data_IF_153606901099
#
_entry.id   IF_153606901099
#
_cell.length_a   1.000
_cell.length_b   1.000
_cell.length_c   1.000
_cell.angle_alpha   90.00
_cell.angle_beta   90.00
_cell.angle_gamma   90.00
#
_symmetry.space_group_name_H-M   'P 1'
#
loop_
_entity.id
_entity.type
_entity.pdbx_description
1 polymer ?
#
# COMPACT_ATOMS: atom_id res chain seq x y z
N UNK A 1 -0.58 -28.11 8.39
CA UNK A 1 -0.78 -27.14 6.74
C UNK A 1 -0.62 -26.09 7.08
N UNK A 2 -0.35 -25.80 5.96
CA UNK A 2 0.05 -24.06 5.67
C UNK A 2 -1.07 -23.11 5.20
N UNK A 3 -1.97 -22.28 6.32
CA UNK A 3 -2.82 -20.61 5.88
C UNK A 3 -2.23 -19.81 6.12
N UNK A 4 -1.58 -19.00 4.83
CA UNK A 4 -1.32 -17.85 5.78
C UNK A 4 -1.32 -16.61 4.51
N UNK A 5 -1.60 -15.63 4.78
CA UNK A 5 -2.48 -14.33 4.17
C UNK A 5 -1.55 -12.97 4.36
N UNK A 6 -1.62 -12.74 3.29
CA UNK A 6 -0.60 -10.93 3.80
C UNK A 6 -1.31 -10.16 2.93
N UNK A 7 -1.96 -8.96 3.27
CA UNK A 7 -2.45 -8.10 2.12
C UNK A 7 -1.68 -6.79 3.24
N UNK A 8 -1.17 -5.68 1.91
CA UNK A 8 -1.52 -4.99 2.09
C UNK A 8 -2.46 -3.54 0.98
N UNK A 9 -3.13 -3.05 1.87
CA UNK A 9 -4.45 -1.84 1.65
C UNK A 9 -4.79 -1.02 2.31
N UNK A 10 -5.93 -0.36 1.96
CA UNK A 10 -6.42 0.77 2.72
C UNK A 10 -7.81 0.89 4.05
N UNK A 11 -8.31 0.74 4.34
CA UNK A 11 -9.66 0.55 5.32
C UNK A 11 -10.61 1.37 4.88
N UNK A 12 -11.87 0.94 4.07
CA UNK A 12 -13.00 1.00 3.47
C UNK A 12 -14.01 2.02 4.46
N UNK A 13 -13.77 1.89 5.91
CA UNK A 13 -14.44 2.91 6.89
C UNK A 13 -13.74 2.80 8.20
N UNK A 14 -14.38 3.77 9.09
CA UNK A 14 -13.63 3.42 10.44
C UNK A 14 -13.29 2.47 10.99
N UNK A 15 -13.01 1.71 11.96
CA UNK A 15 -13.22 0.63 12.27
C UNK A 15 -13.73 0.97 13.82
N UNK A 16 -15.09 0.25 14.03
CA UNK A 16 -15.86 -0.10 14.69
C UNK A 16 -15.00 -1.30 16.41
N UNK A 17 -14.93 -1.00 17.17
CA UNK A 17 -14.64 -1.52 18.38
C UNK A 17 -15.83 -2.12 18.98
N UNK A 18 -15.68 -3.48 18.81
CA UNK A 18 -17.06 -4.27 19.03
C UNK A 18 -16.99 -5.49 20.05
N UNK A 19 -17.46 -5.64 21.42
CA UNK A 19 -17.22 -7.27 21.62
C UNK A 19 -18.16 -8.02 21.84
N UNK A 20 -17.50 -9.24 22.01
CA UNK A 20 -18.56 -10.73 22.01
C UNK A 20 -19.03 -10.70 22.68
N UNK A 21 -19.98 -11.58 23.03
CA UNK A 21 -20.95 -12.00 24.75
C UNK A 21 -19.66 -12.81 25.03
N UNK A 22 -18.51 -12.97 25.56
CA UNK A 22 -17.69 -13.39 25.74
C UNK A 22 -16.90 -11.75 26.27
N UNK A 23 -16.90 -11.10 26.20
CA UNK A 23 -16.31 -9.65 26.03
C UNK A 23 -15.31 -9.61 25.47
N UNK A 24 -14.92 -10.15 24.38
CA UNK A 24 -13.84 -10.71 23.54
C UNK A 24 -13.47 -9.79 22.99
N UNK A 25 -12.86 -8.42 22.71
CA UNK A 25 -13.04 -6.97 21.97
C UNK A 25 -12.65 -7.96 20.30
N UNK A 26 -13.50 -7.14 19.53
CA UNK A 26 -13.25 -7.32 17.79
C UNK A 26 -13.36 -6.38 17.04
N UNK A 27 -12.77 -5.90 16.01
CA UNK A 27 -13.40 -5.18 15.04
C UNK A 27 -13.62 -6.08 13.82
N UNK A 28 -14.49 -5.93 13.18
CA UNK A 28 -15.04 -6.39 11.75
C UNK A 28 -14.34 -5.39 10.80
N UNK A 29 -13.35 -5.34 9.80
CA UNK A 29 -13.11 -4.44 8.65
C UNK A 29 -12.89 -4.73 7.01
N UNK A 30 -12.83 -3.77 6.42
CA UNK A 30 -12.63 -4.25 4.64
C UNK A 30 -11.12 -3.70 4.68
N UNK A 31 -10.41 -4.33 3.79
CA UNK A 31 -9.80 -3.49 3.40
C UNK A 31 -8.96 -4.15 1.46
N UNK A 32 -9.22 -2.64 1.28
CA UNK A 32 -9.38 -2.37 -0.45
C UNK A 32 -8.02 -2.75 -0.70
N UNK A 33 -7.71 -4.03 -1.96
CA UNK A 33 -6.51 -4.11 -1.98
C UNK A 33 -6.64 -4.15 -3.25
N UNK A 34 -5.83 -2.70 -4.18
CA UNK A 34 -5.45 -2.69 -5.66
C UNK A 34 -4.95 -3.68 -6.22
N UNK A 35 -5.67 -4.26 -7.34
CA UNK A 35 -5.16 -5.55 -8.17
C UNK A 35 -3.96 -4.49 -8.99
N UNK A 36 -3.27 -5.43 -9.40
CA UNK A 36 -1.61 -4.55 -9.93
C UNK A 36 -1.58 -4.44 -11.61
N UNK A 37 -2.61 -5.13 -11.88
CA UNK A 37 -2.81 -5.22 -13.13
C UNK A 37 -4.21 -3.87 -13.46
N UNK A 38 -4.13 -3.82 -14.54
CA UNK A 38 -5.51 -2.60 -15.64
C UNK A 38 -6.43 -3.37 -15.89
N UNK A 39 -7.86 -3.20 -15.52
CA UNK A 39 -8.24 -3.97 -17.35
C UNK A 39 -8.24 -3.24 -18.53
N UNK A 40 -9.16 -3.69 -18.97
CA UNK A 40 -9.41 -3.63 -20.59
C UNK A 40 -9.24 -2.08 -21.08
N UNK A 41 -10.54 -1.51 -20.13
CA UNK A 41 -10.52 0.18 -20.16
C UNK A 41 -9.26 1.18 -19.41
N UNK A 42 -8.13 0.72 -18.85
CA UNK A 42 -7.00 1.39 -18.43
C UNK A 42 -7.12 1.90 -16.86
N UNK A 43 -8.45 1.08 -16.31
CA UNK A 43 -9.28 1.61 -14.90
C UNK A 43 -8.29 0.60 -13.85
N UNK A 44 -7.87 0.61 -12.71
CA UNK A 44 -7.82 0.28 -11.99
C UNK A 44 -8.25 -0.36 -10.88
N UNK A 45 -8.92 -1.81 -10.58
CA UNK A 45 -9.43 -2.06 -9.61
C UNK A 45 -9.06 -2.79 -8.56
N UNK A 46 -9.99 -2.69 -7.30
CA UNK A 46 -9.70 -3.33 -6.33
C UNK A 46 -10.36 -4.08 -5.56
N UNK A 47 -10.16 -5.28 -4.76
CA UNK A 47 -10.67 -6.50 -4.19
C UNK A 47 -10.99 -6.00 -2.56
N UNK A 48 -12.50 -6.45 -2.15
CA UNK A 48 -12.62 -6.02 -0.73
C UNK A 48 -12.30 -7.37 -0.16
N UNK A 49 -11.39 -7.43 0.88
CA UNK A 49 -11.11 -8.30 1.67
C UNK A 49 -11.85 -7.95 3.10
N UNK A 50 -13.01 -8.92 2.98
CA UNK A 50 -13.55 -8.99 4.93
C UNK A 50 -12.64 -9.40 5.73
N UNK A 51 -12.07 -8.68 6.86
CA UNK A 51 -10.92 -9.22 7.96
C UNK A 51 -11.87 -9.04 9.34
N UNK A 52 -11.09 -9.86 10.51
CA UNK A 52 -12.04 -9.69 11.91
C UNK A 52 -10.68 -9.32 12.41
N UNK A 53 -10.43 -8.98 13.80
CA UNK A 53 -8.64 -9.14 14.45
C UNK A 53 -9.68 -8.89 15.72
N UNK A 54 -8.86 -9.29 16.23
CA UNK A 54 -9.18 -9.53 18.05
C UNK A 54 -8.58 -9.09 18.94
N UNK A 55 -8.81 -9.01 20.59
CA UNK A 55 -8.06 -8.62 21.20
C UNK A 55 -7.50 -7.33 21.30
N UNK A 56 -6.27 -7.01 21.92
CA UNK A 56 -5.07 -5.84 21.42
C UNK A 56 -5.26 -5.49 20.40
N UNK A 57 -4.89 -6.13 19.29
CA UNK A 57 -4.96 -5.63 17.83
C UNK A 57 -5.93 -4.85 17.33
N UNK A 58 -7.67 -5.61 18.04
CA UNK A 58 -8.76 -4.91 18.13
C UNK A 58 -8.96 -3.36 18.32
N UNK A 59 -8.70 -3.29 19.52
CA UNK A 59 -8.27 -2.28 20.29
C UNK A 59 -7.22 -0.91 19.95
N UNK A 60 -6.36 -1.14 19.52
CA UNK A 60 -5.78 -0.32 18.58
C UNK A 60 -5.81 -0.30 17.19
N UNK A 61 -6.47 -0.97 16.52
CA UNK A 61 -6.83 -0.43 14.89
C UNK A 61 -8.33 0.53 15.69
N UNK A 62 -8.83 0.41 16.82
CA UNK A 62 -10.06 1.41 16.93
C UNK A 62 -9.39 2.44 17.50
N UNK A 63 -8.73 2.80 17.71
CA UNK A 63 -7.60 3.96 18.87
C UNK A 63 -7.21 4.88 17.70
N UNK A 64 -6.36 3.57 16.72
CA UNK A 64 -5.36 4.60 15.44
C UNK A 64 -5.45 4.73 14.36
N UNK A 65 -6.68 3.88 14.05
CA UNK A 65 -6.73 3.79 12.40
C UNK A 65 -8.12 4.32 12.03
N UNK A 66 -8.25 4.86 10.99
CA UNK A 66 -9.42 5.39 10.47
C UNK A 66 -9.75 5.10 8.88
N UNK A 67 -10.73 5.04 8.43
CA UNK A 67 -11.23 5.34 7.16
C UNK A 67 -9.55 6.14 6.17
N UNK A 68 -9.63 5.01 5.19
CA UNK A 68 -8.57 5.60 4.30
C UNK A 68 -7.02 5.13 5.09
N UNK A 69 -6.64 4.75 6.06
CA UNK A 69 -5.74 4.48 6.26
C UNK A 69 -4.71 3.19 6.22
N UNK A 70 -3.98 3.69 5.25
CA UNK A 70 -2.95 2.16 4.91
C UNK A 70 -2.40 1.33 5.80
N UNK A 71 -2.58 -0.20 5.59
CA UNK A 71 -2.01 -1.38 6.93
C UNK A 71 -1.60 -2.18 6.44
N UNK A 72 -0.61 -3.02 6.26
CA UNK A 72 -0.53 -4.52 6.27
C UNK A 72 -1.06 -5.55 7.05
N UNK A 73 -1.82 -6.89 6.58
CA UNK A 73 -2.33 -7.20 7.30
C UNK A 73 -1.58 -8.80 7.54
N UNK A 74 -1.42 -9.33 8.11
CA UNK A 74 -1.27 -10.93 8.34
C UNK A 74 -2.17 -11.90 8.72
N UNK A 75 -2.36 -12.99 8.68
CA UNK A 75 -3.22 -13.69 9.13
C UNK A 75 -3.59 -15.15 8.60
N UNK A 76 -4.95 -15.64 8.45
CA UNK A 76 -5.14 -16.72 7.96
C UNK A 76 -6.59 -16.58 7.17
N UNK A 77 -6.93 -17.62 6.19
CA UNK A 77 -8.64 -17.44 5.77
C UNK A 77 -9.32 -18.17 6.79
N UNK A 78 -10.20 -17.98 6.91
CA UNK A 78 -11.65 -19.03 7.71
C UNK A 78 -12.85 -18.88 7.00
N UNK A 79 -13.26 -19.82 6.81
CA UNK A 79 -14.64 -20.06 6.11
C UNK A 79 -15.88 -20.36 7.45
N UNK A 80 -16.70 -19.17 7.63
CA UNK A 80 -17.81 -20.06 8.31
C UNK A 80 -19.01 -19.78 8.03
N UNK A 81 -20.32 -20.66 8.57
CA UNK A 81 -21.38 -20.08 7.96
C UNK A 81 -21.96 -19.83 9.37
N UNK A 82 -23.45 -19.25 8.84
CA UNK A 82 -24.43 -18.71 10.07
C UNK A 82 -25.78 -18.84 9.38
N UNK A 83 -26.57 -19.30 9.73
CA UNK A 83 -28.49 -19.04 9.54
C UNK A 83 -28.67 -17.34 8.87
N UNK A 84 -28.86 -17.16 8.28
CA UNK A 84 -29.63 -15.62 7.92
C UNK A 84 -30.63 -15.60 8.79
N UNK A 85 -31.32 -14.26 8.72
CA UNK A 85 -32.63 -13.73 9.44
C UNK A 85 -33.85 -13.92 8.64
N UNK A 86 -33.41 -14.78 7.61
CA UNK A 86 -34.60 -15.21 6.50
C UNK A 86 -34.16 -16.84 6.23
N UNK A 87 -33.61 -17.65 7.71
CA UNK A 87 -32.89 -18.78 7.57
C UNK A 87 -32.52 -19.84 6.28
N UNK A 88 -31.59 -18.64 5.63
CA UNK A 88 -31.07 -19.32 4.57
C UNK A 88 -29.32 -19.18 5.12
N UNK A 89 -28.76 -20.36 4.58
CA UNK A 89 -27.60 -20.22 5.46
C UNK A 89 -26.14 -19.81 4.55
N UNK A 90 -25.58 -18.63 5.29
CA UNK A 90 -25.09 -17.88 4.42
C UNK A 90 -23.71 -18.26 4.44
N UNK A 91 -22.85 -18.06 3.68
CA UNK A 91 -20.91 -18.42 3.69
C UNK A 91 -20.05 -17.02 4.33
N UNK A 92 -19.33 -17.30 4.86
CA UNK A 92 -18.91 -15.95 4.70
C UNK A 92 -17.03 -16.34 4.86
N UNK A 93 -16.13 -15.89 3.95
CA UNK A 93 -14.58 -16.27 3.90
C UNK A 93 -14.25 -14.95 4.27
N UNK A 94 -13.73 -14.86 5.24
CA UNK A 94 -12.98 -13.79 6.01
C UNK A 94 -11.43 -14.08 6.92
N UNK A 95 -10.31 -13.38 6.57
CA UNK A 95 -9.54 -12.88 7.11
C UNK A 95 -9.65 -13.12 8.50
N UNK A 96 -8.91 -13.85 9.45
CA UNK A 96 -8.43 -13.85 10.61
C UNK A 96 -7.25 -13.00 10.87
N UNK A 97 -6.94 -12.02 11.22
CA UNK A 97 -5.80 -11.12 11.27
C UNK A 97 -4.89 -11.15 12.25
N UNK A 98 -3.98 -12.01 12.47
CA UNK A 98 -3.16 -12.11 13.80
C UNK A 98 -1.97 -10.81 13.69
N UNK A 99 -1.45 -10.21 13.13
CA UNK A 99 -1.22 -9.25 12.75
C UNK A 99 -1.45 -8.07 12.21
N UNK A 100 -1.97 -6.67 12.56
CA UNK A 100 -1.50 -5.40 11.53
C UNK A 100 -0.53 -4.12 11.66
N UNK A 101 -0.06 -4.25 10.42
CA UNK A 101 0.60 -3.29 10.88
C UNK A 101 0.45 -2.21 9.84
N UNK A 102 1.10 -0.89 10.76
CA UNK A 102 0.36 0.72 10.22
C UNK A 102 1.44 1.62 9.56
N UNK A 103 1.34 1.42 7.97
CA UNK A 103 1.94 1.94 6.97
C UNK A 103 2.03 3.46 6.74
N UNK A 104 1.35 4.18 7.38
CA UNK A 104 1.02 5.37 7.42
C UNK A 104 1.90 6.46 8.60
N UNK A 105 2.96 7.11 8.34
CA UNK A 105 3.06 8.33 9.23
C UNK A 105 1.85 9.05 10.05
N UNK A 106 1.59 9.27 11.07
CA UNK A 106 1.03 9.98 11.30
C UNK A 106 0.85 11.52 11.11
N UNK A 107 2.12 11.94 10.75
CA UNK A 107 2.42 13.71 10.19
C UNK A 107 1.71 14.34 9.01
N UNK A 108 0.87 13.15 8.56
CA UNK A 108 0.00 14.29 7.24
C UNK A 108 -1.46 14.37 7.37
N UNK A 109 -2.14 13.98 8.85
CA UNK A 109 -3.18 14.77 8.72
C UNK A 109 -3.30 16.30 9.64
N UNK A 110 -1.84 16.89 9.61
CA UNK A 110 -1.96 18.38 10.18
C UNK A 110 -1.63 19.21 9.26
N UNK A 111 -1.37 19.05 8.02
CA UNK A 111 -1.08 19.22 7.16
C UNK A 111 -2.31 20.85 6.17
N UNK A 112 -3.50 20.61 6.80
CA UNK A 112 -4.59 21.30 5.94
C UNK A 112 -5.72 21.77 6.89
N UNK A 113 -5.08 22.32 7.91
CA UNK A 113 -5.80 23.43 8.84
C UNK A 113 -4.68 24.49 9.56
N UNK A 114 -4.07 25.13 8.69
CA UNK A 114 -3.38 26.38 8.99
C UNK A 114 -3.84 26.77 7.73
N UNK A 115 -4.90 27.76 7.60
CA UNK A 115 -5.22 29.03 6.50
C UNK A 115 -5.92 29.57 6.69
N UNK A 116 -6.24 30.25 7.89
CA UNK A 116 -7.08 30.94 8.39
C UNK A 116 -6.54 32.01 9.61
N UNK A 117 -5.31 32.81 9.83
CA UNK A 117 -5.44 34.07 10.76
C UNK A 117 -4.57 35.09 9.98
N UNK A 118 -4.77 36.52 9.93
CA UNK A 118 -4.55 37.40 10.10
C UNK A 118 -3.83 38.17 8.90
N UNK A 119 -4.89 38.96 7.80
CA UNK A 119 -4.63 40.06 7.22
C UNK A 119 -4.32 41.08 8.46
N UNK A 120 -2.75 41.46 8.57
CA UNK A 120 -3.11 42.83 9.50
C UNK A 120 -1.54 43.76 8.59
N UNK A 121 -2.30 45.08 7.61
CA UNK A 121 -1.41 46.02 7.71
C UNK A 121 -0.60 46.43 9.00
N UNK A 122 0.60 46.49 8.72
CA UNK A 122 1.41 47.52 8.92
C UNK A 122 2.59 47.92 7.77
N UNK A 123 2.48 48.55 7.48
CA UNK A 123 3.20 49.98 6.48
C UNK A 123 4.21 50.65 7.50
N UNK A 124 5.55 50.20 7.47
CA UNK A 124 6.83 51.57 7.41
C UNK A 124 8.07 51.05 7.23
N UNK A 125 8.78 51.34 6.31
CA UNK A 125 10.40 51.65 6.27
C UNK A 125 11.38 50.87 6.52
N UNK A 126 12.20 50.58 5.54
CA UNK A 126 13.82 49.50 5.72
C UNK A 126 14.65 50.41 6.44
N UNK A 127 15.27 49.30 7.62
CA UNK A 127 16.47 49.72 7.81
C UNK A 127 17.32 48.66 7.86
N UNK A 128 18.69 48.71 7.83
CA UNK A 128 19.68 48.17 7.69
C UNK A 128 20.47 47.39 8.53
N UNK A 129 20.58 45.96 8.85
CA UNK A 129 21.76 45.52 9.48
C UNK A 129 21.84 44.05 8.74
N UNK A 130 23.04 44.02 7.94
CA UNK A 130 24.12 42.63 7.41
C UNK A 130 25.19 42.72 8.46
N UNK A 131 24.94 41.50 8.89
CA UNK A 131 26.25 41.31 9.94
C UNK A 131 26.44 39.63 9.15
N UNK A 132 27.86 40.51 8.28
CA UNK A 132 28.68 39.94 7.47
C UNK A 132 29.34 38.17 8.35
N UNK A 133 28.76 37.39 8.59
CA UNK A 133 29.70 36.04 9.07
C UNK A 133 30.64 35.26 8.07
N UNK A 134 31.43 35.41 7.94
CA UNK A 134 32.65 34.93 7.01
C UNK A 134 32.75 33.62 7.32
N UNK A 135 32.18 32.69 6.37
CA UNK A 135 32.41 31.42 6.60
C UNK A 135 34.00 30.67 5.85
N UNK A 136 35.03 30.68 5.84
CA UNK A 136 35.90 30.08 5.60
C UNK A 136 36.34 28.32 5.97
N UNK A 137 35.86 27.29 5.76
CA UNK A 137 36.45 25.98 6.00
C UNK A 137 35.62 25.00 5.25
N UNK A 138 35.84 24.69 4.26
CA UNK A 138 35.98 23.52 3.94
C UNK A 138 35.98 23.21 2.06
N UNK A 139 37.31 23.51 1.53
CA UNK A 139 37.88 22.43 0.97
C UNK A 139 38.93 21.59 0.67
N UNK A 140 37.63 20.25 0.69
CA UNK A 140 38.63 18.66 0.37
C UNK A 140 37.50 17.35 0.46
N UNK A 141 37.35 16.98 -0.91
CA UNK A 141 37.38 15.56 -0.70
C UNK A 141 36.02 15.92 -1.50
N UNK A 142 36.28 16.05 -3.10
CA UNK A 142 34.85 15.67 -4.11
C UNK A 142 35.61 14.73 -5.78
N UNK A 143 37.01 14.49 -5.60
CA UNK A 143 37.84 14.20 -6.82
C UNK A 143 37.46 12.28 -7.04
N UNK A 144 36.73 12.35 -5.82
CA UNK A 144 36.55 10.53 -5.79
C UNK A 144 34.86 10.01 -6.45
N UNK A 145 34.43 11.16 -6.79
CA UNK A 145 32.82 11.13 -7.34
C UNK A 145 32.72 10.78 -8.91
N UNK A 146 33.61 10.85 -9.82
CA UNK A 146 33.50 11.25 -11.34
C UNK A 146 33.61 9.88 -11.84
N UNK A 147 34.10 8.94 -11.52
CA UNK A 147 34.57 7.63 -12.15
C UNK A 147 33.23 6.98 -11.78
N UNK A 148 32.33 6.76 -11.56
CA UNK A 148 31.14 6.11 -11.15
C UNK A 148 30.02 6.65 -12.27
N UNK A 149 30.12 6.85 -12.73
CA UNK A 149 29.22 8.44 -14.19
C UNK A 149 28.91 7.93 -15.15
N UNK A 150 30.11 6.80 -15.64
CA UNK A 150 30.69 6.98 -17.52
C UNK A 150 30.57 5.39 -17.61
N UNK A 151 30.22 4.38 -17.34
CA UNK A 151 30.42 3.19 -17.93
C UNK A 151 28.65 2.53 -18.36
N UNK A 152 28.73 2.94 -19.63
CA UNK A 152 27.54 2.38 -19.97
C UNK A 152 27.39 1.56 -21.15
N UNK A 153 28.84 0.47 -20.67
CA UNK A 153 28.93 -0.79 -21.23
C UNK A 153 28.37 -2.23 -21.00
N UNK A 154 27.39 -2.08 -20.30
CA UNK A 154 26.92 -3.24 -19.22
C UNK A 154 25.74 -3.43 -19.69
N UNK A 155 25.12 -2.78 -21.16
CA UNK A 155 23.85 -2.90 -21.79
C UNK A 155 23.94 -3.39 -23.29
N UNK A 156 25.17 -3.26 -23.45
CA UNK A 156 25.65 -3.60 -24.94
C UNK A 156 25.79 -4.89 -25.48
N UNK A 157 25.27 -5.79 -24.32
CA UNK A 157 25.46 -7.73 -24.28
C UNK A 157 24.18 -8.34 -25.03
N UNK A 158 23.02 -7.96 -24.89
CA UNK A 158 21.50 -8.20 -24.50
C UNK A 158 20.63 -8.60 -26.20
N UNK A 159 22.00 -8.18 -27.51
CA UNK A 159 20.92 -7.99 -28.47
C UNK A 159 21.17 -8.27 -30.11
N UNK A 160 22.54 -9.40 -29.98
CA UNK A 160 22.83 -9.68 -31.45
C UNK A 160 22.82 -11.34 -32.21
N UNK A 161 22.42 -11.67 -30.35
CA UNK A 161 22.09 -13.37 -30.81
C UNK A 161 20.66 -13.83 -31.16
N UNK A 162 19.87 -13.03 -31.62
CA UNK A 162 18.69 -14.14 -32.03
C UNK A 162 18.55 -14.70 -33.20
N UNK A 163 18.57 -15.70 -33.19
CA UNK A 163 18.57 -16.70 -34.58
C UNK A 163 17.35 -16.14 -35.54
N UNK A 164 17.62 -15.60 -37.00
CA UNK A 164 16.80 -15.02 -37.67
C UNK A 164 15.89 -16.14 -38.12
N UNK A 165 15.69 -17.32 -37.83
CA UNK A 165 14.86 -18.35 -38.38
C UNK A 165 14.50 -19.44 -37.58
N UNK A 166 13.39 -19.21 -36.99
CA UNK A 166 12.58 -19.95 -36.36
C UNK A 166 12.02 -20.90 -37.48
N UNK A 167 12.32 -21.68 -37.96
CA UNK A 167 11.98 -22.58 -38.89
C UNK A 167 10.19 -23.28 -38.57
N UNK A 168 9.26 -22.92 -39.31
CA UNK A 168 8.19 -22.88 -39.47
C UNK A 168 7.75 -24.29 -39.01
N UNK A 169 8.45 -24.78 -38.78
CA UNK A 169 7.90 -26.81 -38.47
C UNK A 169 7.61 -26.41 -36.81
N UNK A 170 7.57 -25.73 -35.75
CA UNK A 170 7.24 -25.83 -34.50
C UNK A 170 5.44 -25.02 -34.47
N UNK A 171 4.89 -24.76 -35.33
CA UNK A 171 3.16 -24.37 -35.63
C UNK A 171 2.19 -25.69 -35.72
N UNK A 172 3.54 -26.86 -36.33
CA UNK A 172 1.93 -27.62 -37.06
C UNK A 172 1.57 -28.90 -36.30
N UNK A 173 1.62 -28.79 -34.91
CA UNK A 173 1.50 -29.77 -33.84
C UNK A 173 0.36 -29.42 -32.62
N UNK A 174 0.19 -28.01 -32.71
CA UNK A 174 -0.91 -27.09 -32.05
C UNK A 174 -2.26 -27.55 -32.47
N UNK A 175 -2.97 -28.90 -32.04
CA UNK A 175 -3.98 -29.68 -32.25
C UNK A 175 -4.73 -28.83 -31.44
N UNK A 176 -5.93 -28.56 -31.38
CA UNK A 176 -6.83 -27.15 -31.08
C UNK A 176 -7.41 -28.05 -29.86
N UNK A 177 -7.77 -28.77 -28.83
CA UNK A 177 -8.26 -29.73 -28.00
C UNK A 177 -9.72 -29.42 -28.08
N UNK A 178 -10.59 -28.49 -28.17
CA UNK A 178 -11.92 -28.10 -28.47
C UNK A 178 -12.50 -27.47 -29.69
N UNK A 179 -12.22 -28.44 -30.47
CA UNK A 179 -13.40 -28.60 -31.87
C UNK A 179 -13.93 -30.45 -31.59
N UNK A 180 -14.95 -30.08 -31.90
CA UNK A 180 -15.22 -31.02 -31.94
C UNK A 180 -15.40 -31.73 -33.03
#
# INVERSE_FOLDING_TARGET
MINNVVLVGRLTRDPELRYSSSNLPMVYFTVAVNRTFTDQNGQRNADFISCVVFRKQAENMARFLSKGSLIGVTGRIQTRNYQGKDGNMVYTTEVVADNIQYLESRSNTNRNQDNGFDSMSFNNSPQNNFSNFNNNNMSNNNAAMHDFMNDNSSFSDFGEDFPSNLDDDFLADVVNPFKD
#
